data_IF_261958800832
#
_entry.id   IF_261958800832
#
_cell.length_a   1.000
_cell.length_b   1.000
_cell.length_c   1.000
_cell.angle_alpha   90.00
_cell.angle_beta   90.00
_cell.angle_gamma   90.00
#
_symmetry.space_group_name_H-M   'P 1'
#
loop_
_entity.id
_entity.type
_entity.pdbx_description
1 polymer ?
#
# COMPACT_ATOMS: atom_id res chain seq x y z
N UNK A 1 -16.24 -20.52 -9.18
CA UNK A 1 -15.22 -20.08 -10.06
C UNK A 1 -15.13 -20.21 -10.77
N UNK A 2 -15.09 -19.16 -12.54
CA UNK A 2 -14.46 -19.83 -13.55
C UNK A 2 -12.85 -19.96 -13.41
N UNK A 3 -11.89 -20.66 -14.50
CA UNK A 3 -10.43 -20.62 -14.79
C UNK A 3 -10.20 -19.71 -15.67
N UNK A 4 -9.60 -18.64 -15.27
CA UNK A 4 -9.01 -17.64 -16.57
C UNK A 4 -8.39 -17.83 -17.12
N UNK A 5 -6.62 -18.59 -16.19
CA UNK A 5 -5.57 -18.48 -17.16
C UNK A 5 -4.83 -19.62 -16.30
N UNK A 6 -3.93 -20.44 -17.08
CA UNK A 6 -3.33 -20.74 -16.53
C UNK A 6 -2.06 -20.66 -15.67
N UNK A 7 -1.37 -20.17 -14.23
CA UNK A 7 -0.15 -19.74 -13.94
C UNK A 7 0.92 -20.47 -14.28
N UNK A 8 1.01 -21.40 -14.52
CA UNK A 8 2.08 -22.62 -15.06
C UNK A 8 2.71 -21.89 -16.30
N UNK A 9 3.94 -21.31 -15.98
CA UNK A 9 4.41 -21.12 -17.21
C UNK A 9 4.09 -19.40 -17.66
N UNK A 10 3.00 -19.01 -17.24
CA UNK A 10 3.02 -17.79 -18.03
C UNK A 10 3.70 -16.37 -17.16
N UNK A 11 4.17 -15.64 -18.34
CA UNK A 11 4.94 -14.74 -18.27
C UNK A 11 4.46 -13.45 -16.87
N UNK A 12 5.23 -12.36 -16.44
CA UNK A 12 5.15 -11.82 -15.50
C UNK A 12 4.10 -10.88 -16.20
N UNK A 13 4.43 -10.36 -17.28
CA UNK A 13 3.57 -9.52 -18.21
C UNK A 13 2.27 -9.95 -18.32
N UNK A 14 2.56 -11.30 -19.16
CA UNK A 14 0.62 -11.63 -19.30
C UNK A 14 0.18 -11.68 -17.89
N UNK A 15 0.86 -12.21 -16.77
CA UNK A 15 0.12 -11.96 -15.52
C UNK A 15 -0.51 -10.63 -15.60
N UNK A 16 0.11 -9.97 -15.31
CA UNK A 16 0.10 -8.58 -15.15
C UNK A 16 -1.19 -7.76 -16.12
N UNK A 17 -1.05 -8.18 -17.51
CA UNK A 17 -1.89 -7.57 -17.97
C UNK A 17 -3.52 -8.80 -17.94
N UNK A 18 -3.67 -10.46 -17.53
CA UNK A 18 -4.74 -10.66 -17.23
C UNK A 18 -4.96 -9.68 -15.95
N UNK A 19 -4.44 -9.84 -14.88
CA UNK A 19 -4.58 -8.91 -13.85
C UNK A 19 -5.34 -7.62 -13.89
N UNK A 20 -5.42 -6.56 -15.01
CA UNK A 20 -5.81 -5.66 -15.36
C UNK A 20 -7.45 -5.57 -15.70
N UNK A 21 -7.88 -7.09 -16.39
CA UNK A 21 -9.37 -7.44 -16.22
C UNK A 21 -10.30 -7.87 -15.47
N UNK A 22 -9.75 -7.40 -14.41
CA UNK A 22 -10.72 -7.09 -13.23
C UNK A 22 -10.11 -6.81 -12.18
N UNK A 23 -10.74 -6.85 -10.54
CA UNK A 23 -10.25 -6.21 -9.19
C UNK A 23 -9.92 -7.85 -8.63
N UNK A 24 -8.61 -7.26 -8.17
CA UNK A 24 -7.62 -8.29 -7.29
C UNK A 24 -8.28 -8.54 -5.86
N UNK A 25 -7.67 -9.59 -5.05
CA UNK A 25 -7.79 -9.62 -3.88
C UNK A 25 -7.14 -9.07 -2.99
N UNK A 26 -5.89 -8.11 -3.19
CA UNK A 26 -4.96 -7.37 -2.89
C UNK A 26 -5.58 -5.73 -3.24
N UNK A 27 -6.11 -5.20 -4.43
CA UNK A 27 -6.54 -4.08 -4.97
C UNK A 27 -7.72 -3.82 -3.91
N UNK A 28 -8.85 -5.15 -3.61
CA UNK A 28 -9.67 -5.39 -2.11
C UNK A 28 -9.64 -3.82 -1.36
N UNK A 29 -8.23 -4.49 -0.60
CA UNK A 29 -7.95 -3.43 0.16
C UNK A 29 -8.16 -1.97 0.21
N UNK A 30 -7.31 -1.99 -1.07
CA UNK A 30 -6.96 -0.51 -1.70
C UNK A 30 -8.25 0.34 -2.31
N UNK A 31 -8.96 -0.20 -2.65
CA UNK A 31 -10.57 0.52 -3.08
C UNK A 31 -11.15 0.23 -1.67
N UNK A 32 -10.97 -0.18 -0.66
CA UNK A 32 -11.81 -0.24 0.34
C UNK A 32 -10.95 1.16 1.48
N UNK A 33 -9.85 1.69 0.81
CA UNK A 33 -9.13 2.55 2.15
C UNK A 33 -8.21 1.94 2.92
N UNK A 34 -8.60 0.59 3.09
CA UNK A 34 -7.26 -0.23 4.28
C UNK A 34 -5.80 -0.93 4.23
N UNK A 35 -5.66 0.14 2.85
CA UNK A 35 -4.68 -0.41 2.40
C UNK A 35 -3.37 0.00 2.09
N UNK A 36 -2.58 0.72 3.76
CA UNK A 36 -1.27 1.68 3.80
C UNK A 36 -0.03 1.99 2.72
N UNK A 37 -0.41 0.98 1.73
CA UNK A 37 0.86 1.05 0.58
C UNK A 37 0.02 1.28 -0.59
N UNK A 38 -0.84 1.32 -0.57
CA UNK A 38 -1.87 1.50 -2.23
C UNK A 38 -3.48 2.16 -2.15
N UNK A 39 -3.69 2.94 -2.74
CA UNK A 39 -4.38 3.64 -3.01
C UNK A 39 -5.80 3.23 -3.52
N UNK A 40 -6.93 3.46 -3.68
CA UNK A 40 -8.19 3.13 -4.86
C UNK A 40 -7.37 4.26 -5.73
N UNK A 41 -7.18 5.08 -6.30
CA UNK A 41 -6.76 6.31 -7.45
C UNK A 41 -5.11 5.56 -8.06
N UNK A 42 -4.71 4.83 -7.63
CA UNK A 42 -3.32 4.07 -8.01
C UNK A 42 -3.72 2.70 -8.35
N UNK A 43 -4.91 2.07 -7.66
CA UNK A 43 -5.82 1.05 -8.46
C UNK A 43 -6.52 1.17 -9.83
N UNK A 44 -7.31 2.54 -9.88
CA UNK A 44 -7.72 3.08 -11.02
C UNK A 44 -6.92 3.17 -12.50
N UNK A 45 -5.95 3.76 -12.14
CA UNK A 45 -4.55 4.03 -12.75
C UNK A 45 -3.98 2.60 -13.26
N UNK A 46 -3.75 1.39 -12.21
CA UNK A 46 -3.57 0.28 -12.60
C UNK A 46 -4.44 -0.05 -14.00
N UNK A 47 -5.58 0.06 -13.72
CA UNK A 47 -6.94 -0.89 -14.45
C UNK A 47 -7.30 0.03 -15.68
N UNK A 48 -6.65 1.45 -16.20
CA UNK A 48 -6.80 2.02 -16.96
C UNK A 48 -5.82 2.34 -18.13
N UNK A 49 -4.27 2.51 -17.22
CA UNK A 49 -3.45 2.19 -17.99
C UNK A 49 -3.22 1.10 -19.33
N UNK A 50 -2.91 1.16 -20.37
CA UNK A 50 -2.41 -0.08 -21.11
C UNK A 50 -0.96 -0.39 -20.37
N UNK A 51 -0.48 0.72 -19.92
CA UNK A 51 0.95 0.15 -19.56
C UNK A 51 1.33 -1.04 -18.07
N UNK A 52 1.22 -1.94 -18.58
CA UNK A 52 1.88 -3.11 -17.28
C UNK A 52 3.34 -2.51 -16.51
N UNK A 53 2.99 -1.78 -15.58
CA UNK A 53 4.17 -1.32 -14.74
C UNK A 53 4.33 -2.70 -14.06
N UNK A 54 5.81 -2.96 -14.38
CA UNK A 54 6.78 -4.26 -13.35
C UNK A 54 7.06 -3.81 -12.10
N UNK A 55 6.07 -3.01 -10.78
CA UNK A 55 6.68 -2.93 -9.97
C UNK A 55 6.73 -4.01 -8.89
N UNK A 56 8.53 -4.03 -8.87
CA UNK A 56 8.75 -5.17 -7.76
C UNK A 56 9.86 -4.63 -7.22
N UNK A 57 10.03 -4.81 -5.69
CA UNK A 57 10.92 -4.99 -4.70
C UNK A 57 11.68 -5.96 -3.77
N UNK A 58 12.34 -5.73 -2.99
CA UNK A 58 12.75 -7.23 -2.53
C UNK A 58 11.75 -7.32 -1.32
N UNK A 59 10.93 -7.08 -1.11
CA UNK A 59 9.74 -7.53 -0.02
C UNK A 59 9.09 -8.30 -0.81
N UNK A 60 8.90 -7.82 -2.19
CA UNK A 60 7.89 -8.36 -3.26
C UNK A 60 8.99 -9.75 -3.41
N UNK A 61 9.67 -9.80 -4.00
CA UNK A 61 10.52 -10.92 -4.44
C UNK A 61 10.70 -11.93 -3.18
N UNK A 62 10.91 -11.56 -1.55
CA UNK A 62 11.11 -12.83 -0.84
C UNK A 62 10.05 -13.53 -0.84
N UNK A 63 8.76 -12.45 -0.73
CA UNK A 63 7.41 -13.22 -0.47
C UNK A 63 6.69 -14.10 -1.32
N UNK A 64 7.61 -14.01 -2.83
CA UNK A 64 7.13 -15.24 -3.45
C UNK A 64 7.82 -16.16 -3.80
N UNK A 65 9.09 -16.47 -2.96
CA UNK A 65 10.21 -17.44 -2.90
C UNK A 65 10.08 -17.99 -1.54
N UNK A 66 9.22 -17.29 -0.41
CA UNK A 66 9.07 -17.76 0.89
C UNK A 66 7.53 -18.50 1.10
N UNK A 67 6.89 -18.00 -0.32
CA UNK A 67 5.66 -18.40 -0.20
C UNK A 67 5.63 -20.46 0.33
N UNK A 68 6.26 -20.63 -0.54
CA UNK A 68 6.60 -22.42 -0.40
C UNK A 68 6.48 -22.51 0.60
N UNK A 69 7.83 -21.83 1.59
CA UNK A 69 8.52 -22.52 2.93
C UNK A 69 7.48 -21.65 3.83
N UNK A 70 6.54 -20.52 3.80
CA UNK A 70 5.24 -20.77 4.41
C UNK A 70 4.01 -21.52 4.57
N UNK A 71 4.15 -21.79 3.57
CA UNK A 71 3.15 -22.89 3.36
C UNK A 71 3.39 -24.00 3.72
N UNK A 72 4.67 -24.94 3.66
CA UNK A 72 5.30 -25.85 4.44
C UNK A 72 5.04 -26.14 5.67
N UNK A 73 5.14 -24.81 6.39
CA UNK A 73 5.37 -24.44 8.16
C UNK A 73 3.35 -24.52 8.25
N UNK A 74 3.04 -24.19 7.42
CA UNK A 74 1.28 -24.09 7.84
C UNK A 74 0.91 -25.65 7.99
N UNK A 75 1.19 -26.46 6.69
CA UNK A 75 1.03 -28.07 6.76
C UNK A 75 1.55 -28.37 7.88
N UNK A 76 2.77 -28.22 8.76
CA UNK A 76 3.62 -28.72 9.89
C UNK A 76 2.76 -28.13 11.02
N UNK A 77 2.49 -27.15 11.23
CA UNK A 77 1.51 -26.62 12.22
C UNK A 77 -0.17 -27.13 12.42
N UNK A 78 -0.65 -27.45 11.41
CA UNK A 78 -2.17 -27.75 11.45
C UNK A 78 -2.58 -29.23 10.70
N UNK A 79 -1.28 -30.20 10.74
CA UNK A 79 -1.53 -31.49 9.91
C UNK A 79 -2.33 -31.43 8.55
N UNK A 80 -2.76 -30.00 8.03
CA UNK A 80 -2.95 -30.24 6.69
C UNK A 80 -2.50 -30.31 6.09
N UNK A 81 -3.09 -30.94 4.76
CA UNK A 81 -2.31 -30.45 3.06
C UNK A 81 -2.81 -29.54 2.06
N UNK A 82 -2.09 -28.55 1.75
CA UNK A 82 -2.56 -27.77 0.55
C UNK A 82 -1.88 -28.20 -0.96
N UNK A 83 -2.73 -27.46 -2.01
CA UNK A 83 -2.09 -27.38 -3.27
C UNK A 83 -1.87 -25.85 -3.90
N UNK A 84 -1.22 -26.07 -4.87
CA UNK A 84 -0.97 -24.88 -5.86
C UNK A 84 -2.21 -24.63 -6.61
N UNK A 85 -2.84 -23.90 -6.69
CA UNK A 85 -4.29 -23.49 -7.85
C UNK A 85 -3.31 -23.77 -8.69
N UNK A 86 -2.48 -22.88 -9.05
CA UNK A 86 -1.82 -22.88 -10.71
C UNK A 86 -2.70 -22.27 -11.51
N UNK A 87 -3.68 -21.13 -11.15
CA UNK A 87 -4.11 -20.43 -12.29
C UNK A 87 -4.87 -19.51 -11.50
N UNK A 88 -4.77 -18.44 -12.76
CA UNK A 88 -5.87 -17.22 -12.22
C UNK A 88 -7.29 -17.57 -12.09
N UNK A 89 -8.50 -17.37 -11.37
CA UNK A 89 -9.99 -17.59 -11.22
C UNK A 89 -10.60 -16.07 -11.47
N UNK A 90 -11.64 -16.38 -11.81
CA UNK A 90 -12.88 -15.07 -11.87
C UNK A 90 -14.29 -15.76 -11.24
N UNK A 91 -14.57 -14.75 -10.67
CA UNK A 91 -16.26 -15.05 -10.00
C UNK A 91 -17.48 -14.97 -10.93
N UNK A 92 -17.95 -16.19 -11.12
CA UNK A 92 -19.38 -16.69 -12.13
C UNK A 92 -20.36 -15.48 -12.02
N UNK A 93 -20.12 -14.82 -11.09
CA UNK A 93 -21.93 -13.81 -10.49
C UNK A 93 -21.03 -12.43 -10.58
N UNK A 94 -19.89 -12.05 -10.42
CA UNK A 94 -19.07 -10.95 -10.18
C UNK A 94 -18.07 -10.66 -11.39
N UNK A 95 -18.05 -11.00 -12.71
CA UNK A 95 -17.02 -10.84 -13.41
C UNK A 95 -16.21 -10.25 -13.73
N UNK A 96 -16.21 -8.80 -12.87
CA UNK A 96 -14.80 -8.33 -12.09
C UNK A 96 -14.28 -8.80 -11.29
N UNK A 97 -14.56 -9.35 -10.63
CA UNK A 97 -13.56 -9.92 -9.18
C UNK A 97 -12.59 -10.79 -9.67
N UNK A 98 -11.31 -10.91 -9.76
CA UNK A 98 -10.51 -12.11 -10.01
C UNK A 98 -9.47 -12.43 -8.58
N UNK A 99 -9.56 -13.93 -8.41
CA UNK A 99 -8.77 -14.75 -7.45
C UNK A 99 -7.50 -15.27 -8.11
N UNK A 100 -6.42 -14.30 -7.09
CA UNK A 100 -5.05 -15.24 -7.78
C UNK A 100 -4.67 -15.79 -6.52
N UNK A 101 -4.72 -17.06 -6.45
CA UNK A 101 -4.82 -17.73 -4.82
C UNK A 101 -2.99 -18.47 -4.79
N UNK A 102 -2.99 -18.25 -3.75
CA UNK A 102 -1.26 -18.78 -3.70
C UNK A 102 -1.57 -20.47 -3.34
N UNK A 103 -2.71 -20.83 -2.95
CA UNK A 103 -2.60 -22.07 -2.04
C UNK A 103 -4.79 -22.38 -1.90
N UNK A 104 -4.74 -24.21 -2.17
CA UNK A 104 -6.13 -24.30 -2.08
C UNK A 104 -5.99 -25.49 -1.05
N UNK A 105 -6.99 -25.45 0.41
CA UNK A 105 -6.60 -26.54 1.04
C UNK A 105 -6.96 -28.28 0.71
N UNK A 106 -6.57 -29.93 0.46
CA UNK A 106 -6.94 -30.53 0.56
C UNK A 106 -7.96 -30.78 1.39
N UNK A 107 -9.20 -31.41 0.70
CA UNK A 107 -10.54 -31.94 1.42
C UNK A 107 -11.06 -31.10 2.49
N UNK A 108 -10.84 -29.58 1.94
CA UNK A 108 -11.58 -28.69 2.99
C UNK A 108 -11.99 -27.71 1.91
N UNK A 109 -13.07 -27.29 1.58
CA UNK A 109 -13.37 -25.90 0.78
C UNK A 109 -12.20 -24.48 1.62
N UNK A 110 -11.44 -24.30 1.34
CA UNK A 110 -11.04 -22.97 1.81
C UNK A 110 -9.88 -22.71 1.07
N UNK A 111 -8.94 -21.44 1.13
CA UNK A 111 -7.73 -21.19 0.72
C UNK A 111 -6.79 -21.14 1.59
N UNK A 112 -5.49 -20.73 1.34
CA UNK A 112 -4.63 -20.28 1.85
C UNK A 112 -3.61 -19.29 1.54
N UNK A 113 -3.36 -17.55 2.03
CA UNK A 113 -3.09 -16.85 1.38
C UNK A 113 -1.53 -17.23 2.67
N UNK A 114 -0.69 -17.06 1.92
CA UNK A 114 0.92 -17.28 2.59
C UNK A 114 1.65 -15.27 2.85
N UNK A 115 1.66 -15.19 3.82
CA UNK A 115 2.65 -14.11 3.90
C UNK A 115 3.65 -13.81 4.48
N UNK A 116 4.81 -12.83 4.01
CA UNK A 116 5.86 -12.76 5.44
C UNK A 116 5.56 -11.03 5.56
N UNK A 117 6.32 -11.08 6.99
CA UNK A 117 6.24 -9.72 7.55
C UNK A 117 7.37 -9.52 8.42
N UNK A 118 7.65 -8.16 8.61
CA UNK A 118 8.71 -7.49 8.75
C UNK A 118 8.69 -8.21 10.87
N UNK A 119 9.88 -8.07 11.33
CA UNK A 119 9.58 -8.32 12.80
C UNK A 119 9.19 -6.61 13.80
N UNK A 120 9.06 -5.86 12.86
CA UNK A 120 8.38 -4.43 13.77
C UNK A 120 6.67 -4.61 13.36
N UNK A 121 6.28 -5.26 12.60
CA UNK A 121 4.75 -5.29 12.35
C UNK A 121 4.44 -6.79 13.30
N UNK A 122 4.91 -7.45 14.32
CA UNK A 122 4.82 -8.38 15.13
C UNK A 122 3.36 -7.80 15.77
N UNK A 123 3.55 -6.80 16.35
CA UNK A 123 2.19 -6.49 17.49
C UNK A 123 0.70 -5.84 16.49
N UNK A 124 0.77 -5.96 15.31
CA UNK A 124 -0.31 -6.05 14.57
C UNK A 124 -0.55 -7.31 14.25
N UNK A 125 -0.38 -8.78 14.53
CA UNK A 125 -0.34 -10.23 14.18
C UNK A 125 -0.24 -10.59 15.98
N UNK A 126 -0.46 -9.73 16.95
CA UNK A 126 -0.48 -10.10 18.17
C UNK A 126 -2.05 -10.20 18.68
N UNK A 127 -2.42 -11.41 19.38
CA UNK A 127 -3.71 -11.59 19.92
C UNK A 127 -4.88 -11.98 18.87
N UNK A 128 -4.22 -12.34 17.72
CA UNK A 128 -5.35 -12.60 16.83
C UNK A 128 -6.29 -11.42 15.90
N UNK A 129 -5.01 -10.46 16.37
CA UNK A 129 -5.40 -8.73 15.19
C UNK A 129 -4.79 -9.68 13.50
N UNK A 130 -5.56 -9.25 12.06
CA UNK A 130 -5.25 -9.37 11.32
C UNK A 130 -5.39 -8.27 10.89
N UNK A 131 -4.35 -7.16 9.98
CA UNK A 131 -4.60 -6.22 9.46
C UNK A 131 -5.90 -6.46 8.48
N UNK A 132 -6.56 -5.34 8.65
CA UNK A 132 -7.87 -5.34 7.75
C UNK A 132 -8.01 -5.59 6.15
N UNK A 133 -6.95 -4.92 5.62
CA UNK A 133 -6.90 -5.07 4.12
C UNK A 133 -6.31 -6.44 3.79
N UNK A 134 -5.86 -7.26 4.95
CA UNK A 134 -5.92 -9.10 4.51
C UNK A 134 -7.08 -9.85 4.66
N UNK A 135 -7.75 -9.25 5.57
CA UNK A 135 -9.19 -9.58 5.63
C UNK A 135 -10.01 -9.13 4.84
N UNK A 136 -10.13 -8.43 3.97
CA UNK A 136 -10.79 -8.22 2.82
C UNK A 136 -10.07 -8.49 1.73
N UNK A 137 -9.31 -8.87 1.71
CA UNK A 137 -8.34 -9.71 0.59
C UNK A 137 -8.91 -11.57 0.84
N UNK A 138 -8.68 -11.87 1.75
CA UNK A 138 -9.26 -13.27 2.27
C UNK A 138 -11.03 -13.24 1.68
N UNK A 139 -11.64 -12.33 2.04
CA UNK A 139 -13.40 -12.38 2.30
C UNK A 139 -13.58 -12.03 0.56
N UNK A 140 -12.91 -11.54 -0.47
CA UNK A 140 -12.74 -11.00 -1.99
C UNK A 140 -12.70 -12.62 -2.20
N UNK A 141 -11.19 -13.33 -1.95
CA UNK A 141 -11.18 -14.46 -2.34
C UNK A 141 -11.96 -15.81 -2.15
N UNK A 142 -12.94 -15.59 -0.86
CA UNK A 142 -13.85 -16.24 -0.76
C UNK A 142 -15.06 -15.98 -1.75
N UNK A 143 -15.32 -14.95 -1.73
CA UNK A 143 -16.32 -14.25 -2.77
C UNK A 143 -16.66 -14.98 -3.85
N UNK A 144 -15.18 -14.88 -4.65
CA UNK A 144 -14.65 -15.07 -6.32
C UNK A 144 -14.87 -17.41 -6.24
N UNK A 145 -13.92 -17.27 -5.23
CA UNK A 145 -13.60 -19.01 -5.32
C UNK A 145 -14.99 -19.98 -4.66
N UNK A 146 -15.82 -19.15 -3.95
CA UNK A 146 -16.90 -19.67 -3.23
C UNK A 146 -16.71 -20.79 -2.18
N UNK A 147 -15.61 -20.42 -1.43
CA UNK A 147 -15.04 -20.88 -0.12
C UNK A 147 -15.67 -20.65 1.16
N UNK A 148 -15.90 -21.65 2.10
CA UNK A 148 -16.58 -21.22 3.38
C UNK A 148 -15.39 -20.52 4.40
N UNK A 149 -14.02 -20.90 3.87
CA UNK A 149 -13.31 -19.95 4.60
C UNK A 149 -11.88 -19.85 4.30
N UNK A 150 -11.10 -18.82 4.69
CA UNK A 150 -9.83 -18.52 4.12
C UNK A 150 -8.49 -18.94 5.66
N UNK A 151 -7.84 -19.53 5.43
CA UNK A 151 -6.29 -19.41 6.05
C UNK A 151 -5.55 -18.29 6.06
N UNK A 152 -5.39 -17.55 6.76
CA UNK A 152 -4.11 -16.66 6.24
C UNK A 152 -2.83 -17.46 7.54
N UNK A 153 -1.72 -17.43 7.10
CA UNK A 153 -0.31 -17.75 7.43
C UNK A 153 0.75 -17.08 7.30
N UNK A 154 1.07 -16.14 8.23
CA UNK A 154 2.33 -15.44 8.12
C UNK A 154 3.85 -16.08 8.81
N UNK A 155 4.97 -15.48 8.14
CA UNK A 155 6.03 -15.72 8.34
C UNK A 155 6.83 -14.19 8.84
N UNK A 156 6.68 -14.08 10.21
CA UNK A 156 7.52 -12.73 10.64
C UNK A 156 8.82 -13.02 10.73
N UNK A 157 10.11 -12.42 9.98
CA UNK A 157 11.46 -12.55 10.05
C UNK A 157 12.11 -12.68 11.07
N UNK A 158 13.04 -14.07 11.39
CA UNK A 158 13.86 -13.81 12.71
C UNK A 158 12.83 -13.98 13.81
N UNK A 159 11.42 -14.17 14.00
CA UNK A 159 10.74 -14.34 15.47
C UNK A 159 9.86 -15.77 15.06
N UNK A 160 9.03 -15.72 14.48
CA UNK A 160 7.60 -16.82 14.47
C UNK A 160 6.65 -16.93 13.42
N UNK A 161 6.03 -18.40 13.46
CA UNK A 161 5.43 -18.84 12.23
C UNK A 161 3.64 -18.59 13.32
N UNK A 162 2.81 -17.68 12.59
CA UNK A 162 1.36 -17.75 13.32
C UNK A 162 0.69 -17.72 11.44
N UNK A 163 -0.72 -18.84 12.28
CA UNK A 163 -1.78 -18.69 10.74
C UNK A 163 -2.68 -18.47 11.87
N UNK A 164 -4.32 -18.10 11.10
CA UNK A 164 -5.56 -18.04 11.66
C UNK A 164 -5.96 -18.19 10.50
N UNK A 165 -7.34 -19.26 11.11
CA UNK A 165 -8.08 -19.16 10.08
C UNK A 165 -9.33 -18.14 9.97
N UNK A 166 -9.91 -17.48 9.08
CA UNK A 166 -11.21 -16.30 8.46
C UNK A 166 -12.14 -16.94 8.15
N UNK A 167 -13.45 -17.08 9.18
CA UNK A 167 -14.81 -17.67 8.40
C UNK A 167 -15.19 -16.63 7.62
N UNK A 168 -16.33 -17.58 6.68
CA UNK A 168 -16.96 -16.63 5.34
C UNK A 168 -17.72 -16.20 6.02
N UNK A 169 -17.75 -14.68 5.75
CA UNK A 169 -19.14 -13.48 6.72
C UNK A 169 -19.82 -12.91 5.29
N UNK A 170 -20.83 -13.64 5.00
CA UNK A 170 -21.86 -13.34 3.92
C UNK A 170 -22.29 -11.52 4.27
N UNK A 171 -22.26 -11.12 5.01
CA UNK A 171 -22.82 -9.82 4.95
C UNK A 171 -21.31 -8.47 4.74
N UNK A 172 -20.24 -8.94 5.27
CA UNK A 172 -18.94 -8.47 5.03
C UNK A 172 -18.59 -8.52 3.32
N UNK A 173 -18.97 -9.91 2.81
CA UNK A 173 -18.64 -9.93 1.28
C UNK A 173 -19.87 -9.00 0.42
N UNK A 174 -20.80 -8.85 0.92
CA UNK A 174 -21.73 -8.33 -0.23
C UNK A 174 -21.57 -6.85 0.02
N UNK A 175 -20.94 -6.31 1.11
CA UNK A 175 -20.40 -4.99 1.16
C UNK A 175 -19.07 -4.72 0.73
N UNK A 176 -18.32 -5.74 0.71
CA UNK A 176 -17.23 -5.67 -0.31
C UNK A 176 -17.76 -5.71 -2.23
N UNK A 177 -18.29 -6.88 -2.17
CA UNK A 177 -18.81 -6.71 -3.42
C UNK A 177 -19.50 -5.36 -4.24
N UNK A 178 -20.21 -4.82 -3.40
CA UNK A 178 -20.87 -3.49 -3.62
C UNK A 178 -19.98 -2.30 -3.71
N UNK A 179 -19.34 -2.31 -3.18
CA UNK A 179 -17.75 -1.56 -3.15
C UNK A 179 -17.16 -1.82 -4.44
N UNK A 180 -16.48 -2.53 -4.11
CA UNK A 180 -15.50 -3.13 -5.72
C UNK A 180 -16.57 -3.13 -6.97
N UNK A 181 -18.27 -3.34 -6.79
CA UNK A 181 -18.85 -3.47 -8.23
C UNK A 181 -18.82 -1.64 -8.21
N UNK A 182 -19.23 -0.78 -7.32
CA UNK A 182 -19.65 0.81 -7.88
C UNK A 182 -17.93 1.03 -8.29
N UNK A 183 -16.71 0.76 -7.40
CA UNK A 183 -15.60 1.60 -8.27
C UNK A 183 -15.24 0.48 -9.91
N UNK A 184 -15.50 -0.45 -10.24
CA UNK A 184 -15.26 -0.94 -11.06
C UNK A 184 -16.16 -0.09 -12.70
N UNK A 185 -17.56 0.10 -12.17
CA UNK A 185 -18.75 0.70 -12.83
C UNK A 185 -18.65 1.71 -13.10
N UNK A 186 -18.59 2.11 -11.89
CA UNK A 186 -18.60 4.28 -12.08
C UNK A 186 -17.19 4.69 -12.06
N UNK A 187 -15.92 4.32 -11.90
CA UNK A 187 -14.67 4.57 -12.01
C UNK A 187 -13.63 4.33 -12.85
N UNK A 188 -14.00 2.59 -12.99
CA UNK A 188 -13.06 2.00 -14.16
C UNK A 188 -13.39 2.29 -15.62
N UNK A 189 -14.51 1.78 -15.54
CA UNK A 189 -15.53 1.88 -16.67
C UNK A 189 -15.43 3.25 -17.43
N UNK A 190 -15.83 3.73 -16.35
CA UNK A 190 -16.40 5.09 -17.16
C UNK A 190 -14.79 6.30 -16.94
N UNK A 191 -13.94 5.45 -16.72
CA UNK A 191 -12.44 6.40 -16.78
C UNK A 191 -12.44 7.76 -16.15
N UNK A 192 -13.31 7.28 -14.76
CA UNK A 192 -13.43 8.86 -13.84
C UNK A 192 -12.84 8.24 -12.46
N UNK A 193 -12.07 8.73 -12.40
CA UNK A 193 -10.75 9.00 -11.25
C UNK A 193 -11.44 9.45 -9.80
N UNK A 194 -11.35 7.87 -9.05
CA UNK A 194 -11.73 8.27 -7.81
C UNK A 194 -11.49 9.49 -6.76
N UNK A 195 -12.47 9.80 -5.72
CA UNK A 195 -11.46 10.54 -4.85
C UNK A 195 -10.39 10.47 -4.43
N UNK A 196 -10.11 11.52 -4.05
CA UNK A 196 -8.65 11.87 -3.13
C UNK A 196 -9.56 11.49 -2.34
N UNK A 197 -7.98 10.98 -0.92
CA UNK A 197 -8.31 10.27 0.10
C UNK A 197 -7.01 10.65 1.12
N UNK A 198 -6.24 11.80 1.06
CA UNK A 198 -5.34 12.93 1.63
C UNK A 198 -3.97 11.80 2.06
N UNK A 199 -3.90 11.11 1.33
CA UNK A 199 -2.52 10.19 1.38
C UNK A 199 -1.65 10.69 0.72
N UNK A 200 -0.48 10.77 1.03
CA UNK A 200 1.09 11.09 0.19
C UNK A 200 0.92 10.73 -1.11
N UNK A 201 0.64 8.91 -1.11
CA UNK A 201 0.40 8.00 -2.24
C UNK A 201 -0.77 8.80 -3.22
N UNK A 202 -1.68 9.53 -2.66
CA UNK A 202 -2.80 10.03 -3.78
C UNK A 202 -1.82 10.97 -4.31
N UNK A 203 -1.33 11.88 -3.89
CA UNK A 203 -0.74 13.13 -4.29
C UNK A 203 0.38 12.79 -5.66
N UNK A 204 0.83 11.16 -5.74
CA UNK A 204 1.86 10.54 -6.30
C UNK A 204 1.04 10.29 -8.11
N UNK A 205 -0.08 10.31 -7.28
CA UNK A 205 -1.10 9.10 -9.05
C UNK A 205 -1.19 11.15 -9.50
N UNK A 206 -2.12 12.01 -8.76
CA UNK A 206 -2.34 12.99 -8.93
C UNK A 206 -1.13 13.64 -10.10
N UNK A 207 -0.07 13.89 -9.59
CA UNK A 207 0.95 14.56 -10.08
C UNK A 207 1.62 13.61 -11.33
N UNK A 208 1.70 12.16 -11.57
CA UNK A 208 1.44 11.80 -13.04
C UNK A 208 0.43 11.89 -13.59
N UNK A 209 -0.64 11.81 -13.43
CA UNK A 209 -2.25 11.58 -14.35
C UNK A 209 -1.70 13.15 -14.91
N UNK A 210 -1.82 13.96 -14.01
CA UNK A 210 -1.78 15.82 -14.15
C UNK A 210 -0.06 16.36 -14.50
N UNK A 211 0.75 15.30 -15.37
CA UNK A 211 2.13 15.43 -14.97
C UNK A 211 2.57 17.12 -16.30
N UNK A 212 1.12 16.95 -17.23
CA UNK A 212 1.79 18.03 -18.49
C UNK A 212 0.81 18.98 -18.09
N UNK A 213 1.41 20.66 -18.21
CA UNK A 213 0.32 21.21 -18.17
C UNK A 213 -0.20 22.31 -19.01
N UNK A 214 -0.81 22.69 -19.12
CA UNK A 214 -1.31 24.44 -20.10
C UNK A 214 -1.46 25.38 -19.80
N UNK A 215 -0.77 26.49 -20.10
CA UNK A 215 -0.89 27.68 -19.39
C UNK A 215 -2.27 28.21 -19.60
N UNK A 216 -3.04 27.49 -19.15
CA UNK A 216 -4.51 28.25 -18.98
C UNK A 216 -4.78 28.92 -17.60
N UNK A 217 -5.96 29.27 -17.32
CA UNK A 217 -5.96 29.32 -15.58
C UNK A 217 -7.84 28.87 -15.83
N UNK A 218 -8.14 28.58 -14.94
CA UNK A 218 -9.43 28.17 -14.42
C UNK A 218 -10.36 28.86 -13.54
N UNK A 219 -11.56 29.52 -13.30
CA UNK A 219 -12.29 29.81 -12.47
C UNK A 219 -12.41 28.86 -10.91
N UNK A 220 -11.80 29.01 -10.48
CA UNK A 220 -11.64 28.41 -8.62
C UNK A 220 -13.57 28.63 -8.06
N UNK A 221 -14.11 27.80 -7.87
CA UNK A 221 -15.55 27.37 -7.45
C UNK A 221 -15.54 26.53 -6.40
N UNK A 222 -16.24 26.94 -5.21
CA UNK A 222 -16.43 25.87 -4.55
C UNK A 222 -15.48 25.23 -3.65
N UNK A 223 -14.64 26.32 -3.35
CA UNK A 223 -13.25 25.68 -2.97
C UNK A 223 -12.82 26.65 -1.34
N UNK A 224 -13.58 27.34 -1.37
CA UNK A 224 -13.39 28.29 -0.48
C UNK A 224 -13.70 28.13 0.87
N UNK A 225 -14.70 27.46 1.74
CA UNK A 225 -15.24 26.95 2.75
C UNK A 225 -13.93 25.61 2.85
N UNK A 226 -13.35 25.07 1.83
CA UNK A 226 -12.31 24.47 1.96
C UNK A 226 -10.94 24.66 2.41
N UNK A 227 -10.74 25.85 1.58
CA UNK A 227 -8.92 26.88 1.51
C UNK A 227 -9.58 26.99 3.33
N UNK A 228 -10.60 27.26 3.53
CA UNK A 228 -10.95 28.06 5.32
C UNK A 228 -10.17 27.17 5.87
N UNK A 229 -11.06 25.68 6.06
CA UNK A 229 -10.74 24.74 6.27
C UNK A 229 -9.46 24.11 6.69
N UNK A 230 -8.61 24.37 5.68
CA UNK A 230 -7.07 24.17 5.51
C UNK A 230 -6.08 24.96 6.30
N UNK A 231 -6.50 26.17 6.29
CA UNK A 231 -5.85 27.46 7.21
C UNK A 231 -6.41 26.79 8.31
N UNK A 232 -7.62 26.72 9.12
CA UNK A 232 -7.45 26.13 10.69
C UNK A 232 -6.92 25.12 10.95
N UNK A 233 -6.79 24.35 9.77
CA UNK A 233 -6.01 22.96 10.14
C UNK A 233 -4.71 23.44 10.52
N UNK A 234 -3.80 24.04 9.52
CA UNK A 234 -2.73 24.31 9.76
C UNK A 234 -2.03 25.15 10.98
N UNK A 235 -3.00 26.25 11.24
CA UNK A 235 -2.78 26.57 12.88
C UNK A 235 -2.95 25.66 13.72
N UNK A 236 -3.63 24.77 13.44
CA UNK A 236 -3.93 23.37 14.46
C UNK A 236 -1.96 22.73 14.71
N UNK A 237 -2.14 22.40 13.37
CA UNK A 237 -0.72 21.61 12.83
C UNK A 237 0.73 22.51 13.74
N UNK A 238 0.52 23.95 13.24
CA UNK A 238 1.50 24.69 13.73
C UNK A 238 1.49 24.55 15.75
N UNK A 239 0.06 24.74 15.88
CA UNK A 239 0.18 25.07 17.35
C UNK A 239 0.75 23.36 18.26
N UNK A 240 0.33 22.32 17.33
CA UNK A 240 0.64 21.26 18.10
C UNK A 240 2.49 20.77 17.91
N UNK A 241 2.87 21.29 17.30
CA UNK A 241 4.61 20.97 16.58
C UNK A 241 5.17 21.89 17.18
N UNK A 242 4.17 23.44 17.37
CA UNK A 242 5.39 24.22 18.94
C UNK A 242 5.16 23.57 19.77
N UNK A 243 3.95 22.85 20.64
CA UNK A 243 3.83 22.51 22.07
C UNK A 243 4.98 21.44 22.06
N UNK A 244 5.17 20.14 20.78
CA UNK A 244 6.22 19.41 20.80
C UNK A 244 7.40 19.62 21.03
N UNK A 245 7.90 20.81 19.85
CA UNK A 245 9.45 21.44 20.05
C UNK A 245 9.95 21.88 21.31
N UNK A 246 8.88 22.34 22.34
CA UNK A 246 8.59 22.92 23.84
C UNK A 246 8.97 21.61 24.31
N UNK A 247 8.26 21.09 24.33
CA UNK A 247 9.00 19.62 25.06
C UNK A 247 10.42 19.23 24.77
N UNK A 248 10.44 19.03 23.76
CA UNK A 248 11.82 18.47 22.96
C UNK A 248 13.31 19.49 23.45
N UNK A 249 12.88 20.80 23.70
CA UNK A 249 13.50 22.13 24.01
C UNK A 249 14.04 22.07 25.68
N UNK A 250 13.13 21.43 26.61
CA UNK A 250 13.23 21.33 27.94
C UNK A 250 13.72 20.08 27.93
N UNK A 251 14.06 19.00 27.09
CA UNK A 251 14.72 18.05 27.57
C UNK A 251 15.88 18.10 26.60
N UNK A 252 16.22 19.08 25.61
CA UNK A 252 17.44 19.65 25.88
C UNK A 252 18.61 20.34 26.61
N UNK A 253 17.37 21.35 26.93
CA UNK A 253 18.06 22.03 28.47
C UNK A 253 18.62 21.17 29.54
N UNK A 254 17.73 20.45 30.07
CA UNK A 254 17.87 19.12 30.87
C UNK A 254 19.04 18.68 30.50
N UNK A 255 19.38 17.69 29.22
CA UNK A 255 20.68 17.01 28.95
C UNK A 255 21.82 17.97 28.75
N UNK A 256 21.45 19.46 28.50
CA UNK A 256 23.21 19.95 28.69
C UNK A 256 23.42 19.35 27.51
N UNK A 257 24.94 19.39 27.62
CA UNK A 257 25.92 18.75 27.40
C UNK A 257 25.68 17.34 27.19
N UNK A 258 25.19 16.49 27.68
CA UNK A 258 24.92 15.05 27.52
C UNK A 258 24.70 14.44 26.26
N UNK A 259 24.91 13.69 25.82
CA UNK A 259 24.72 13.09 24.26
C UNK A 259 23.44 11.62 24.85
N UNK A 260 23.56 11.38 26.00
CA UNK A 260 22.29 10.68 26.43
C UNK A 260 21.61 10.82 27.59
N UNK A 261 20.00 10.70 27.60
CA UNK A 261 19.74 10.87 28.59
C UNK A 261 18.60 9.45 29.08
N UNK A 262 17.99 8.83 29.87
CA UNK A 262 17.49 7.41 30.06
C UNK A 262 16.78 6.81 31.48
N UNK A 263 15.63 7.06 31.20
CA UNK A 263 14.83 6.17 32.16
C UNK A 263 14.12 4.59 32.13
N UNK A 264 12.97 4.60 32.51
CA UNK A 264 12.06 3.10 32.52
C UNK A 264 11.28 2.85 31.84
N UNK A 265 11.13 4.06 30.87
CA UNK A 265 10.26 4.29 29.61
C UNK A 265 11.18 5.08 28.55
N UNK A 266 11.99 5.33 28.25
CA UNK A 266 12.74 6.36 27.45
C UNK A 266 13.99 5.90 27.20
N UNK A 267 14.88 6.08 25.88
CA UNK A 267 15.83 6.17 25.82
C UNK A 267 16.44 8.02 25.05
N UNK A 268 16.91 8.88 25.10
CA UNK A 268 17.12 10.24 24.07
C UNK A 268 18.32 10.71 23.93
N UNK A 269 18.46 9.98 22.68
CA UNK A 269 19.91 10.61 21.81
C UNK A 269 20.24 11.72 21.57
N UNK A 270 21.05 12.72 21.69
CA UNK A 270 21.24 14.18 20.89
C UNK A 270 23.00 14.24 20.89
N UNK A 271 23.70 13.58 20.01
CA UNK A 271 24.52 13.41 19.85
C UNK A 271 25.43 14.56 18.73
N UNK A 272 26.51 15.26 18.90
CA UNK A 272 27.05 16.03 17.54
C UNK A 272 27.22 15.19 16.37
N UNK A 273 26.87 15.38 15.62
CA UNK A 273 27.17 14.66 14.00
C UNK A 273 27.23 15.81 13.20
N UNK A 274 28.39 15.09 12.18
CA UNK A 274 29.23 15.95 10.88
C UNK A 274 29.03 15.10 10.01
N UNK A 275 28.33 15.53 8.88
CA UNK A 275 27.90 15.74 7.28
C UNK A 275 28.66 16.55 6.56
N UNK A 276 29.30 15.80 5.77
CA UNK A 276 30.32 16.45 4.55
C UNK A 276 28.68 16.80 3.21
N UNK A 277 28.60 18.53 2.77
CA UNK A 277 27.66 18.17 1.83
C UNK A 277 28.70 18.86 0.55
N UNK A 278 28.19 18.71 -0.71
CA UNK A 278 29.03 19.54 -1.55
C UNK A 278 28.44 21.00 -1.41
N UNK A 279 29.28 21.88 -1.77
CA UNK A 279 29.26 22.86 -1.89
C UNK A 279 28.38 23.48 -3.29
N UNK A 280 27.41 23.42 -3.19
CA UNK A 280 27.05 23.36 -5.31
C UNK A 280 26.57 24.55 -5.66
N UNK A 281 26.71 25.67 -4.88
CA UNK A 281 26.71 27.23 -5.36
C UNK A 281 28.32 27.28 -5.81
N UNK A 282 29.03 27.33 -4.80
CA UNK A 282 30.74 27.34 -4.74
C UNK A 282 31.16 26.31 -6.27
N UNK A 283 30.63 25.32 -5.97
CA UNK A 283 30.53 24.47 -7.75
C UNK A 283 30.43 24.95 -8.69
N UNK A 284 29.23 25.33 -8.93
CA UNK A 284 28.68 25.72 -10.40
C UNK A 284 29.24 27.29 -10.37
N UNK A 285 30.27 28.04 -9.65
CA UNK A 285 30.66 29.45 -9.35
C UNK A 285 32.17 28.94 -9.87
N UNK A 286 32.66 28.06 -9.56
CA UNK A 286 34.27 27.78 -9.50
C UNK A 286 34.21 26.78 -10.77
N UNK A 287 33.64 25.73 -10.96
CA UNK A 287 33.80 24.45 -11.45
C UNK A 287 32.34 24.16 -12.33
N UNK A 288 31.67 25.45 -13.55
CA UNK A 288 30.35 25.28 -14.35
C UNK A 288 30.28 23.92 -14.94
N UNK A 289 31.17 23.53 -15.77
CA UNK A 289 31.07 22.62 -16.41
C UNK A 289 31.11 20.90 -15.74
N UNK A 290 31.64 20.97 -14.78
CA UNK A 290 31.20 19.48 -14.03
C UNK A 290 30.11 19.83 -13.39
N UNK A 291 29.40 21.33 -12.79
CA UNK A 291 28.03 21.30 -11.81
C UNK A 291 26.75 20.77 -13.41
N UNK A 292 26.80 21.62 -14.82
CA UNK A 292 26.35 21.31 -15.74
C UNK A 292 26.42 19.80 -16.60
N UNK A 293 27.51 18.97 -16.27
CA UNK A 293 27.41 17.86 -16.64
C UNK A 293 26.97 16.71 -15.47
N UNK A 294 27.03 16.94 -14.23
CA UNK A 294 26.28 16.20 -13.21
C UNK A 294 24.91 16.38 -13.05
N UNK A 295 24.48 18.04 -13.37
CA UNK A 295 23.30 18.46 -13.50
C UNK A 295 21.74 17.32 -13.88
N UNK A 296 21.09 16.83 -12.83
CA UNK A 296 19.59 15.90 -13.22
C UNK A 296 18.59 17.39 -13.66
N UNK A 297 18.13 17.09 -14.23
CA UNK A 297 17.26 17.83 -14.64
C UNK A 297 15.69 17.43 -14.65
N UNK A 298 14.43 17.54 -13.55
CA UNK A 298 14.06 17.15 -12.73
C UNK A 298 12.43 17.72 -13.31
N UNK A 299 11.58 17.86 -14.29
CA UNK A 299 10.46 18.37 -14.06
C UNK A 299 9.23 18.03 -13.08
N UNK A 300 8.47 18.97 -12.75
CA UNK A 300 7.57 19.03 -11.35
C UNK A 300 6.65 19.79 -11.53
N UNK A 301 5.46 19.73 -11.14
CA UNK A 301 4.56 20.64 -10.86
C UNK A 301 4.37 21.15 -9.74
N UNK A 302 4.75 22.59 -9.12
CA UNK A 302 4.31 22.85 -7.90
C UNK A 302 3.03 23.31 -7.27
N UNK A 303 2.68 22.73 -6.43
CA UNK A 303 1.26 22.80 -5.53
C UNK A 303 2.06 24.49 -4.95
N UNK A 304 1.23 25.04 -4.95
CA UNK A 304 0.76 26.21 -4.01
C UNK A 304 -0.21 27.01 -3.76
N UNK A 305 -0.51 27.81 -2.75
CA UNK A 305 -1.73 28.11 -2.62
C UNK A 305 -1.17 29.77 -2.06
N UNK A 306 -1.64 30.73 -2.56
CA UNK A 306 -1.63 31.64 -1.76
C UNK A 306 -2.70 33.20 -1.77
N UNK A 307 -3.13 33.22 -0.53
CA UNK A 307 -4.18 34.33 -0.34
C UNK A 307 -4.11 36.03 -1.54
N UNK A 308 -5.23 35.73 -2.27
CA UNK A 308 -5.44 36.81 -3.33
C UNK A 308 -5.54 37.90 -2.38
#
# INVERSE_FOLDING_TARGET
>A
MEKVVSTLNLSREEWLQYRKAGIGGSDAGAICGLNPYRTAMQVYQDKISDACEDIDNEAMRQGREFEDYVARRFMEATGKKVRRANAMFRSKNHPFMLADVDRMIVGENAGLECKTASPYMEDKWKDGKIPMSYQVQCHHYMAVCGADAWYIAVLIYGREFKYYKIERDEALIADLVRIEQDFWENHVQKGIMPAPDGSKTADSVIAEYYKNSVPESVRLSGFDEKLQRRQELLDVITRMENEKNQIEQEIKMYMGTAEIAENEHYRISWKSVSSGRIDEKRLKEELPQIYEKYKKMKVSRRFSIKAA
#
